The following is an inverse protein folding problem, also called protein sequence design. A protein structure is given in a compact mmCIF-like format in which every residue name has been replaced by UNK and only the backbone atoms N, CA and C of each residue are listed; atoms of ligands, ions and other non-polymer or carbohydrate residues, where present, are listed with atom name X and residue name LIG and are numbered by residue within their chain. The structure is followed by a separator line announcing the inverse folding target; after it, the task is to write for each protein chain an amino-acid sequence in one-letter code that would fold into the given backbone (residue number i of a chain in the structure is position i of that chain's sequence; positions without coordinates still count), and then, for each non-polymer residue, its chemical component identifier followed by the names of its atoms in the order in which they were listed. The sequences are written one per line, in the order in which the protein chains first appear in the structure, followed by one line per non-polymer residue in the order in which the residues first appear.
data_IF_096620616584
#
_entry.id   IF_096620616584
#
_cell.length_a   1.000
_cell.length_b   1.000
_cell.length_c   1.000
_cell.angle_alpha   90.00
_cell.angle_beta   90.00
_cell.angle_gamma   90.00
#
_symmetry.space_group_name_H-M   'P 1'
#
loop_
_entity.id
_entity.type
_entity.pdbx_description
1 polymer ?
#
# COMPACT_ATOMS: atom_id res chain seq x y z
N UNK A 1 -19.95 9.83 -38.14
CA UNK A 1 -18.72 9.28 -37.75
C UNK A 1 -18.24 10.04 -35.98
N UNK A 2 -18.36 9.19 -35.66
CA UNK A 2 -18.98 9.10 -34.42
C UNK A 2 -17.39 9.15 -33.31
N UNK A 3 -16.85 10.30 -33.08
CA UNK A 3 -15.31 10.18 -32.28
C UNK A 3 -15.40 9.39 -30.76
N UNK A 4 -15.01 8.52 -30.63
CA UNK A 4 -15.02 7.45 -29.24
C UNK A 4 -14.46 8.39 -28.19
N UNK A 5 -15.02 8.50 -27.28
CA UNK A 5 -14.78 8.98 -26.34
C UNK A 5 -13.59 8.30 -25.41
N UNK A 6 -12.56 8.36 -25.61
CA UNK A 6 -11.87 7.20 -24.99
C UNK A 6 -11.86 7.40 -23.57
N UNK A 7 -12.15 6.34 -22.97
CA UNK A 7 -12.85 6.63 -21.46
C UNK A 7 -11.33 6.16 -20.65
N UNK A 8 -11.17 7.96 -20.00
CA UNK A 8 -9.87 7.84 -19.70
C UNK A 8 -9.16 6.83 -18.28
N UNK A 9 -10.47 6.30 -17.91
CA UNK A 9 -10.40 5.57 -17.10
C UNK A 9 -10.14 4.04 -17.43
N UNK A 10 -10.15 3.92 -18.25
CA UNK A 10 -9.24 2.62 -18.48
C UNK A 10 -7.65 2.65 -19.09
N UNK A 11 -7.93 3.59 -19.95
CA UNK A 11 -6.12 3.92 -20.27
C UNK A 11 -5.47 4.16 -19.21
N UNK A 12 -5.88 4.90 -17.58
CA UNK A 12 -4.21 5.31 -16.91
C UNK A 12 -4.34 3.55 -16.28
N UNK A 13 -5.64 2.54 -16.12
CA UNK A 13 -5.60 1.38 -15.40
C UNK A 13 -4.51 1.04 -16.50
N UNK A 14 -4.66 0.82 -17.18
CA UNK A 14 -3.66 -0.02 -18.66
C UNK A 14 -2.38 0.65 -18.89
N UNK A 15 -2.17 2.16 -17.97
CA UNK A 15 -0.48 2.90 -18.27
C UNK A 15 -0.17 2.93 -16.52
N UNK A 16 -0.62 2.68 -15.33
CA UNK A 16 0.04 2.44 -14.66
C UNK A 16 0.62 1.19 -14.11
N UNK A 17 0.68 -0.20 -14.40
CA UNK A 17 1.56 -1.31 -14.39
C UNK A 17 2.09 -1.27 -14.93
N UNK A 18 1.98 -0.89 -16.66
CA UNK A 18 3.52 -0.49 -17.23
C UNK A 18 4.56 0.83 -16.78
N UNK A 19 4.04 2.02 -16.21
CA UNK A 19 4.80 2.74 -15.84
C UNK A 19 5.69 2.30 -14.55
N UNK A 20 4.58 1.55 -13.72
CA UNK A 20 5.63 0.65 -12.57
C UNK A 20 6.63 -0.09 -13.02
N UNK A 21 6.23 -0.71 -13.74
CA UNK A 21 7.16 -1.77 -14.55
C UNK A 21 8.20 -1.04 -14.54
N UNK A 22 8.62 -0.47 -15.27
CA UNK A 22 9.57 0.46 -16.15
C UNK A 22 10.28 1.14 -14.81
N UNK A 23 9.50 1.82 -13.80
CA UNK A 23 10.47 2.06 -13.01
C UNK A 23 10.64 1.53 -11.72
N UNK A 24 10.50 0.57 -11.29
CA UNK A 24 10.13 -0.83 -10.63
C UNK A 24 10.71 -0.52 -8.97
N UNK A 25 10.06 0.88 -8.69
CA UNK A 25 10.03 0.98 -7.20
C UNK A 25 10.22 0.17 -6.13
N UNK A 26 11.63 -0.15 -5.30
CA UNK A 26 11.81 -1.36 -4.46
C UNK A 26 10.68 0.18 -2.92
N UNK A 27 10.90 -0.69 -1.91
CA UNK A 27 10.45 -0.81 -1.06
C UNK A 27 11.40 0.87 -0.15
N UNK A 28 11.97 0.65 -0.01
CA UNK A 28 13.01 1.81 0.51
C UNK A 28 12.72 3.21 -0.39
N UNK A 29 12.43 3.42 -1.35
CA UNK A 29 12.01 4.22 -2.41
C UNK A 29 10.62 4.43 -1.95
N UNK A 30 9.62 3.90 -1.95
CA UNK A 30 8.26 3.79 -1.60
C UNK A 30 8.10 4.59 -0.41
N UNK A 31 8.89 4.02 1.07
CA UNK A 31 8.78 4.69 2.20
C UNK A 31 9.73 6.27 2.10
N UNK A 32 10.60 6.38 1.43
CA UNK A 32 11.36 7.51 0.91
C UNK A 32 10.02 8.77 0.82
N UNK A 33 9.40 7.84 -0.20
CA UNK A 33 8.16 9.06 -1.54
C UNK A 33 6.73 8.94 -0.03
N UNK A 34 6.71 8.38 0.76
CA UNK A 34 6.16 8.28 1.90
C UNK A 34 6.30 9.88 2.83
N UNK A 35 7.15 9.80 3.07
CA UNK A 35 7.98 10.93 3.65
C UNK A 35 7.72 12.46 2.81
N UNK A 36 7.85 12.35 1.76
CA UNK A 36 8.11 13.89 1.35
C UNK A 36 6.75 14.47 1.05
N UNK A 37 6.67 15.77 0.96
CA UNK A 37 5.05 16.18 0.48
C UNK A 37 4.70 16.55 -0.60
N UNK A 38 5.50 16.37 -1.64
CA UNK A 38 5.06 16.37 -3.10
C UNK A 38 5.47 14.84 -3.75
N UNK A 39 5.65 13.66 -2.87
CA UNK A 39 5.79 13.02 -3.28
C UNK A 39 4.64 11.20 -2.48
N UNK A 40 4.54 12.23 -1.51
CA UNK A 40 3.07 11.07 0.06
C UNK A 40 2.40 10.45 -1.84
N UNK A 41 1.91 11.12 -2.52
CA UNK A 41 0.99 11.06 -3.44
C UNK A 41 0.92 9.66 -3.83
N UNK A 42 2.25 10.00 -4.23
CA UNK A 42 2.93 8.77 -5.43
C UNK A 42 3.37 7.29 -4.53
N UNK A 43 3.45 7.19 -3.47
CA UNK A 43 3.49 6.26 -2.65
C UNK A 43 2.21 5.47 -1.80
N UNK A 44 1.42 6.42 -2.07
CA UNK A 44 0.10 6.03 -1.41
C UNK A 44 -0.35 5.38 -2.81
N UNK A 45 -0.17 5.52 -4.07
CA UNK A 45 -1.00 5.33 -5.52
C UNK A 45 -0.03 4.12 -5.51
N UNK A 46 1.15 3.64 -5.48
CA UNK A 46 1.64 2.59 -5.64
C UNK A 46 1.32 1.39 -4.54
N UNK A 47 1.17 1.83 -3.72
CA UNK A 47 0.72 0.60 -2.75
C UNK A 47 -0.99 0.14 -3.05
N UNK A 48 -1.95 1.25 -3.15
CA UNK A 48 -2.86 1.05 -3.67
C UNK A 48 -3.01 0.15 -4.67
N UNK A 49 -1.57 0.41 -5.48
CA UNK A 49 -1.94 -0.58 -7.24
C UNK A 49 -1.96 -2.01 -6.99
N UNK A 50 -0.68 -2.07 -5.75
CA UNK A 50 -0.25 -3.78 -5.56
C UNK A 50 -1.45 -3.83 -5.00
N UNK A 51 -2.27 -3.18 -3.45
CA UNK A 51 -2.85 -4.25 -2.90
C UNK A 51 -3.93 -4.19 -3.51
N UNK A 52 -4.74 -3.76 -5.00
CA UNK A 52 -5.99 -4.04 -6.01
C UNK A 52 -5.22 -5.08 -7.07
N UNK A 53 -3.86 -5.98 -6.64
CA UNK A 53 -3.00 -6.34 -7.99
C UNK A 53 -3.55 -5.77 -9.52
N UNK A 54 -3.06 -4.55 -9.63
CA UNK A 54 -2.84 -3.80 -10.66
C UNK A 54 -1.84 -3.85 -11.07
N UNK A 55 -0.59 -3.59 -10.15
CA UNK A 55 0.99 -3.88 -10.07
C UNK A 55 1.55 -4.94 -9.70
N UNK A 56 2.52 -5.47 -9.66
CA UNK A 56 3.19 -6.61 -8.79
C UNK A 56 4.85 -5.95 -8.77
N UNK A 57 4.67 -5.54 -7.53
CA UNK A 57 6.14 -4.96 -7.14
C UNK A 57 6.47 -5.53 -5.76
N UNK A 58 8.09 -5.57 -5.44
CA UNK A 58 8.60 -6.09 -4.56
C UNK A 58 8.61 -5.72 -3.25
N UNK A 59 7.64 -5.22 -2.28
CA UNK A 59 7.36 -4.42 -1.11
C UNK A 59 7.05 -5.48 -0.20
N UNK A 60 7.95 -6.55 -0.27
CA UNK A 60 8.02 -7.20 1.09
C UNK A 60 8.65 -6.17 3.15
N UNK A 61 9.11 -5.81 2.67
CA UNK A 61 9.37 -4.80 3.76
C UNK A 61 9.38 -3.45 3.75
N UNK A 62 8.64 -2.83 4.50
CA UNK A 62 8.40 -1.15 4.45
C UNK A 62 9.11 -1.02 5.78
N UNK A 63 9.97 0.39 5.76
CA UNK A 63 10.32 0.61 7.19
C UNK A 63 10.11 2.33 6.88
N UNK A 64 8.86 2.69 7.65
CA UNK A 64 8.65 4.06 8.07
C UNK A 64 9.36 4.39 9.49
N UNK A 65 10.27 4.26 9.96
CA UNK A 65 11.04 4.45 11.06
C UNK A 65 11.90 5.73 10.90
N UNK A 66 12.31 6.44 9.70
CA UNK A 66 13.09 7.36 9.54
C UNK A 66 11.95 8.76 9.05
N UNK A 67 10.83 8.16 8.63
CA UNK A 67 9.33 9.22 8.61
C UNK A 67 9.17 9.97 9.61
N UNK A 68 8.97 11.48 9.20
CA UNK A 68 8.40 12.40 9.68
C UNK A 68 6.30 12.31 9.24
N UNK A 69 5.64 11.46 9.33
CA UNK A 69 4.41 11.63 8.92
C UNK A 69 3.53 11.86 10.55
N UNK A 70 2.36 12.68 9.75
CA UNK A 70 1.48 12.54 10.74
C UNK A 70 0.86 11.30 11.12
N UNK A 71 0.53 10.87 12.57
CA UNK A 71 -0.25 9.49 12.53
C UNK A 71 -1.48 9.11 11.34
N UNK A 72 -2.29 9.97 11.25
CA UNK A 72 -3.35 9.60 9.91
C UNK A 72 -3.22 9.61 8.94
N UNK A 73 -1.77 10.30 8.25
CA UNK A 73 -1.45 9.98 7.18
C UNK A 73 -0.54 8.02 7.23
N UNK A 74 0.14 8.06 8.08
CA UNK A 74 1.00 6.86 8.24
C UNK A 74 -0.35 5.70 7.92
N UNK A 75 -1.27 5.77 9.06
CA UNK A 75 -2.40 5.16 8.89
C UNK A 75 -3.35 4.75 7.93
N UNK A 76 -3.73 5.78 7.02
CA UNK A 76 -3.97 5.91 5.47
C UNK A 76 -2.88 4.87 4.40
N UNK A 77 -1.82 4.70 4.89
CA UNK A 77 -0.78 3.74 3.93
C UNK A 77 -0.99 2.98 4.39
N UNK A 78 -0.73 2.44 5.69
CA UNK A 78 -0.87 1.14 6.25
C UNK A 78 -2.34 0.34 5.63
N UNK A 79 -3.61 1.40 5.89
CA UNK A 79 -4.94 0.70 4.97
C UNK A 79 -4.81 0.11 4.12
N UNK A 80 -3.65 0.37 3.27
CA UNK A 80 -3.44 0.08 1.58
C UNK A 80 -2.23 -1.11 1.47
N UNK A 81 -1.78 -1.78 2.53
CA UNK A 81 -0.93 -2.61 2.95
C UNK A 81 -0.82 -3.28 1.70
N UNK A 82 -0.15 -3.85 0.84
CA UNK A 82 -0.12 -5.09 0.01
C UNK A 82 -0.09 -6.60 1.10
N UNK A 83 -0.93 -7.43 0.51
CA UNK A 83 -1.18 -9.06 1.18
C UNK A 83 0.58 -9.64 0.88
N UNK A 84 1.57 -9.55 -0.11
CA UNK A 84 2.93 -9.56 0.39
C UNK A 84 3.65 -9.05 1.19
N UNK A 85 3.39 -8.05 1.93
CA UNK A 85 4.13 -7.66 3.06
C UNK A 85 4.56 -8.07 4.00
N UNK A 86 5.77 -8.46 4.39
CA UNK A 86 6.21 -9.29 5.48
C UNK A 86 6.85 -8.96 6.81
N UNK A 87 7.21 -7.25 6.68
CA UNK A 87 7.75 -6.40 7.42
C UNK A 87 7.24 -5.10 7.80
N UNK A 88 7.04 -4.83 8.37
CA UNK A 88 6.44 -3.15 8.87
C UNK A 88 7.49 -2.73 9.76
N UNK A 89 8.22 -1.64 10.17
CA UNK A 89 8.95 -0.95 10.95
C UNK A 89 8.43 -0.15 10.67
N UNK A 90 8.10 0.83 12.36
CA UNK A 90 7.58 1.88 12.87
C UNK A 90 8.59 3.13 13.88
N UNK A 91 8.63 4.31 13.55
CA UNK A 91 9.08 5.11 14.44
C UNK A 91 8.68 5.01 16.13
N UNK A 92 9.34 5.54 16.76
CA UNK A 92 8.98 5.60 18.36
C UNK A 92 7.80 6.51 18.53
N UNK A 93 7.66 7.67 17.78
CA UNK A 93 6.19 8.36 17.25
C UNK A 93 4.80 7.46 16.87
N UNK A 94 5.09 6.41 16.93
CA UNK A 94 3.75 5.50 16.68
C UNK A 94 3.17 4.54 17.46
N UNK A 95 4.19 4.67 18.50
CA UNK A 95 3.21 4.46 19.98
C UNK A 95 3.08 5.56 20.62
N UNK A 96 3.09 6.77 20.76
CA UNK A 96 3.06 8.12 21.11
C UNK A 96 1.52 8.84 21.03
N UNK A 97 1.00 9.48 22.27
CA UNK A 97 -0.53 10.17 21.88
C UNK A 97 -1.43 9.84 21.16
N UNK A 98 -1.69 10.29 19.92
CA UNK A 98 -2.56 10.41 19.00
C UNK A 98 -2.87 9.02 18.39
N UNK A 99 -1.54 8.72 17.87
CA UNK A 99 -0.69 7.71 16.78
C UNK A 99 -1.15 6.25 17.65
N UNK A 100 -1.25 6.01 19.11
CA UNK A 100 -1.47 4.82 19.73
C UNK A 100 -2.62 4.23 19.12
N UNK A 101 -3.76 5.00 19.24
CA UNK A 101 -5.37 4.20 19.69
C UNK A 101 -5.58 3.86 18.07
N UNK A 102 -4.35 4.63 17.12
CA UNK A 102 -4.83 3.86 15.50
C UNK A 102 -3.97 3.09 15.39
N UNK A 103 -2.98 2.39 16.08
CA UNK A 103 -2.27 1.65 15.97
C UNK A 103 -3.27 0.04 16.70
N UNK A 104 -3.77 0.63 17.23
CA UNK A 104 -4.56 -0.54 18.37
C UNK A 104 -5.75 -0.58 17.14
N UNK A 105 -6.22 0.10 16.61
CA UNK A 105 -6.96 0.40 15.87
C UNK A 105 -6.73 -0.84 14.22
N UNK A 106 -5.59 -0.51 13.71
CA UNK A 106 -5.08 -1.51 12.30
C UNK A 106 -4.73 -2.60 12.95
N UNK A 107 -3.87 -2.46 14.37
CA UNK A 107 -4.05 -4.00 14.65
C UNK A 107 -5.33 -4.97 14.64
N UNK A 108 -6.05 -4.40 15.39
CA UNK A 108 -7.53 -5.25 15.77
C UNK A 108 -8.48 -5.71 14.49
N UNK A 109 -7.96 -4.69 13.38
CA UNK A 109 -9.17 -4.91 12.31
C UNK A 109 -8.06 -6.40 11.13
N UNK A 110 -6.62 -6.22 11.31
CA UNK A 110 -5.96 -7.37 10.84
C UNK A 110 -6.09 -8.82 11.40
N UNK A 111 -6.66 -8.40 12.95
CA UNK A 111 -7.29 -9.87 13.29
C UNK A 111 -8.28 -10.47 13.29
N UNK A 112 -9.44 -9.81 12.83
CA UNK A 112 -10.65 -9.81 13.18
C UNK A 112 -10.60 -10.14 11.18
N UNK A 113 -9.54 -10.32 10.46
CA UNK A 113 -9.73 -10.65 9.30
C UNK A 113 -8.80 -11.67 8.45
N UNK A 114 -9.54 -12.89 9.05
CA UNK A 114 -8.42 -14.44 8.76
C UNK A 114 -8.80 -14.42 7.32
N UNK A 115 -7.94 -14.39 6.52
CA UNK A 115 -7.60 -14.75 5.10
C UNK A 115 -8.55 -16.11 5.10
N UNK A 116 -9.56 -16.56 4.71
CA UNK A 116 -10.37 -16.81 3.77
C UNK A 116 -9.89 -18.44 3.78
N UNK A 117 -10.04 -19.59 3.99
CA UNK A 117 -9.34 -20.94 4.22
C UNK A 117 -9.15 -21.43 2.99
N UNK A 118 -7.95 -22.06 3.42
CA UNK A 118 -7.15 -22.81 2.39
C UNK A 118 -8.50 -23.86 1.99
N UNK A 119 -8.70 -24.30 0.55
CA UNK A 119 -9.40 -25.11 0.27
C UNK A 119 -8.73 -26.06 0.15
N UNK A 120 -8.74 -26.90 1.16
CA UNK A 120 -8.55 -28.08 1.10
C UNK A 120 -9.00 -28.88 1.02
N UNK A 121 -9.52 -29.39 -0.41
CA UNK A 121 -10.94 -30.52 -0.53
C UNK A 121 -10.69 -31.85 -1.35
N UNK A 122 -9.62 -32.57 -1.23
CA UNK A 122 -9.61 -33.50 -1.48
C UNK A 122 -10.99 -34.52 -1.83
N UNK A 123 -11.12 -34.74 -2.86
CA UNK A 123 -12.11 -36.05 -3.87
C UNK A 123 -11.91 -36.65 -4.11
N UNK A 124 -11.57 -37.71 -3.93
CA UNK A 124 -12.11 -39.00 -4.25
C UNK A 124 -11.99 -39.72 -5.66
#
# INVERSE_FOLDING_TARGET
MSAGRADTHTGLRAALPVLFKAANPVSEAVAEMANGKDSFGMAWLILCSVAKNIASLPLEILDFSGCTLEPSKLFLLLSFLPAGTQELKFGPGVVQEEALPLLQHFLQERQQNPSSKEEGADSS
#
